data_IF_334700711464
#
_entry.id   IF_334700711464
#
_cell.length_a   1.000
_cell.length_b   1.000
_cell.length_c   1.000
_cell.angle_alpha   90.00
_cell.angle_beta   90.00
_cell.angle_gamma   90.00
#
_symmetry.space_group_name_H-M   'P 1'
#
loop_
_entity.id
_entity.type
_entity.pdbx_description
1 polymer ?
#
# COMPACT_ATOMS: atom_id res chain seq x y z
N UNK A 1 3.40 -15.67 -1.54
CA UNK A 1 4.36 -15.54 -0.23
C UNK A 1 4.63 -14.00 -0.05
N UNK A 2 4.93 -13.18 1.27
CA UNK A 2 5.16 -11.92 1.64
C UNK A 2 6.39 -12.24 2.59
N UNK A 3 7.36 -11.43 2.22
CA UNK A 3 8.50 -10.70 3.45
C UNK A 3 7.57 -10.30 4.34
N UNK A 4 8.34 -10.32 5.69
CA UNK A 4 7.99 -9.83 6.48
C UNK A 4 9.33 -9.17 7.30
N UNK A 5 8.49 -8.01 7.78
CA UNK A 5 9.62 -7.16 8.87
C UNK A 5 10.24 -7.52 9.84
N UNK A 6 10.79 -6.80 10.61
CA UNK A 6 11.49 -5.42 10.50
C UNK A 6 12.59 -5.98 9.63
N UNK A 7 13.26 -4.56 8.99
CA UNK A 7 14.24 -4.91 8.10
C UNK A 7 15.88 -5.68 9.12
N UNK A 8 16.59 -5.63 8.57
CA UNK A 8 18.08 -6.39 9.49
C UNK A 8 18.40 -4.96 10.15
N UNK A 9 18.10 -3.32 9.90
CA UNK A 9 18.44 -2.40 11.07
C UNK A 9 17.52 -2.06 11.61
N UNK A 10 16.32 -3.06 11.69
CA UNK A 10 15.25 -2.96 12.76
C UNK A 10 14.15 -1.62 12.17
N UNK A 11 14.04 -1.14 11.13
CA UNK A 11 13.31 -0.50 10.66
C UNK A 11 11.97 -1.34 10.49
N UNK A 12 10.67 -0.55 10.63
CA UNK A 12 9.52 -0.90 10.49
C UNK A 12 8.97 -1.14 8.91
N UNK A 13 8.57 -2.53 8.17
CA UNK A 13 8.47 -2.68 6.59
C UNK A 13 7.34 -3.99 7.20
N UNK A 14 6.56 -4.56 5.99
CA UNK A 14 5.93 -3.12 5.15
C UNK A 14 5.21 -2.24 5.39
N UNK A 15 5.34 -1.16 4.63
CA UNK A 15 4.44 0.05 5.47
C UNK A 15 3.00 0.08 5.10
N UNK A 16 2.46 -1.07 4.44
CA UNK A 16 1.09 -0.74 3.61
C UNK A 16 1.06 -1.77 2.82
N UNK A 17 -0.18 -2.88 3.31
CA UNK A 17 -0.80 -4.19 2.59
C UNK A 17 -1.83 -3.61 1.26
N UNK A 18 -1.47 -4.95 0.38
CA UNK A 18 -2.17 -4.59 -0.52
C UNK A 18 -2.91 -6.37 -1.07
N UNK A 19 -3.86 -6.73 -2.50
CA UNK A 19 -4.09 -7.51 -3.12
C UNK A 19 -2.72 -8.29 -3.66
N UNK A 20 -2.17 -9.45 -3.46
CA UNK A 20 -1.12 -9.94 -4.07
C UNK A 20 -1.32 -10.84 -5.11
N UNK A 21 -2.65 -10.44 -5.88
CA UNK A 21 -2.72 -11.53 -7.00
C UNK A 21 -3.44 -11.11 -8.14
N UNK A 22 -2.84 -11.69 -9.67
CA UNK A 22 -3.59 -10.85 -10.37
C UNK A 22 -4.08 -12.51 -11.37
N UNK A 23 -5.22 -11.97 -12.13
CA UNK A 23 -6.47 -12.89 -12.74
C UNK A 23 -5.64 -12.64 -14.43
N UNK A 24 -4.98 -14.00 -14.82
CA UNK A 24 -5.08 -13.55 -16.54
C UNK A 24 -5.49 -14.86 -17.06
N UNK A 25 -6.69 -14.82 -17.75
CA UNK A 25 -7.84 -16.24 -18.42
C UNK A 25 -8.12 -16.61 -17.07
N UNK A 26 -7.77 -18.53 -16.76
CA UNK A 26 -8.43 -18.94 -16.23
C UNK A 26 -7.35 -19.10 -15.24
N UNK A 27 -6.63 -18.40 -15.03
CA UNK A 27 -5.38 -18.59 -13.92
C UNK A 27 -4.85 -17.71 -12.67
N UNK A 28 -5.01 -17.59 -11.24
CA UNK A 28 -4.59 -16.75 -10.74
C UNK A 28 -3.34 -16.46 -10.14
N UNK A 29 -2.33 -15.82 -10.58
CA UNK A 29 -0.94 -15.81 -10.00
C UNK A 29 -0.92 -15.18 -8.49
N UNK A 30 -0.03 -14.73 -7.68
CA UNK A 30 -0.10 -14.69 -6.56
C UNK A 30 1.83 -14.32 -6.35
N UNK A 31 1.87 -12.84 -5.58
CA UNK A 31 2.85 -12.40 -4.93
C UNK A 31 2.91 -11.00 -5.17
N UNK A 32 3.83 -10.11 -3.83
CA UNK A 32 3.72 -8.77 -3.61
C UNK A 32 4.04 -8.26 -5.06
N UNK A 33 4.90 -8.37 -5.79
CA UNK A 33 4.74 -8.25 -7.22
C UNK A 33 3.66 -7.81 -7.82
N UNK A 34 2.15 -8.37 -7.90
CA UNK A 34 1.36 -7.84 -8.01
C UNK A 34 0.45 -7.01 -7.04
N UNK A 35 0.96 -6.75 -5.75
CA UNK A 35 0.15 -5.65 -4.88
C UNK A 35 1.09 -4.40 -5.22
N UNK A 36 2.52 -4.25 -5.15
CA UNK A 36 3.51 -3.18 -5.30
C UNK A 36 2.59 -1.83 -6.73
N UNK A 37 2.39 -2.70 -7.42
CA UNK A 37 1.60 -1.85 -8.97
C UNK A 37 0.50 -1.27 -8.53
N UNK A 38 -0.32 -2.22 -7.32
CA UNK A 38 -1.98 -1.17 -7.21
C UNK A 38 -1.49 -0.37 -6.13
N UNK A 39 0.00 -0.27 -4.92
CA UNK A 39 -0.03 1.22 -4.38
C UNK A 39 0.89 1.83 -5.24
N UNK A 40 1.44 1.44 -6.09
CA UNK A 40 1.81 2.49 -7.68
C UNK A 40 0.71 3.43 -7.85
N UNK A 41 -0.88 2.43 -7.96
CA UNK A 41 -2.01 3.38 -9.06
C UNK A 41 -2.34 4.26 -7.59
N UNK A 42 -2.44 3.92 -6.57
CA UNK A 42 -3.35 4.75 -5.83
C UNK A 42 -2.62 5.67 -5.12
N UNK A 43 -1.14 5.87 -5.10
CA UNK A 43 0.46 7.05 -4.72
C UNK A 43 -0.37 7.64 -6.21
N UNK A 44 -0.17 7.38 -7.65
CA UNK A 44 -0.74 7.99 -9.12
C UNK A 44 -2.19 8.85 -8.82
N UNK A 45 -2.97 8.17 -8.05
CA UNK A 45 -4.24 8.64 -8.32
C UNK A 45 -4.51 9.64 -6.70
N UNK A 46 -3.66 9.85 -5.95
CA UNK A 46 -3.65 10.98 -4.73
C UNK A 46 -3.03 11.77 -5.50
N UNK A 47 -1.66 11.95 -6.46
CA UNK A 47 -1.62 13.15 -6.84
C UNK A 47 -1.99 13.78 -7.88
N UNK A 48 -2.64 12.48 -8.59
CA UNK A 48 -3.72 13.60 -9.77
C UNK A 48 -4.90 14.46 -8.93
N UNK A 49 -5.95 13.94 -7.89
CA UNK A 49 -6.57 14.32 -7.23
C UNK A 49 -5.63 15.50 -6.52
N UNK A 50 -4.67 15.26 -5.89
CA UNK A 50 -4.18 16.34 -5.48
C UNK A 50 -3.56 17.92 -6.06
N UNK A 51 -3.16 17.27 -7.81
CA UNK A 51 -3.23 18.68 -8.51
C UNK A 51 -4.19 19.15 -8.40
N UNK A 52 -5.42 18.05 -9.01
CA UNK A 52 -6.89 18.93 -9.74
C UNK A 52 -7.42 20.08 -8.56
N UNK A 53 -7.29 19.48 -7.12
CA UNK A 53 -7.60 20.21 -6.78
C UNK A 53 -6.59 21.37 -5.64
N UNK A 54 -5.60 21.75 -6.42
CA UNK A 54 -4.39 22.41 -5.81
C UNK A 54 -4.03 22.47 -4.63
N UNK A 55 -3.92 21.37 -4.22
CA UNK A 55 -3.42 21.07 -3.08
C UNK A 55 -1.50 20.56 -3.04
N UNK A 56 -0.88 21.34 -2.47
CA UNK A 56 0.07 21.03 -2.11
C UNK A 56 1.13 19.56 -1.68
N UNK A 57 1.74 18.63 -2.39
CA UNK A 57 2.34 17.43 -2.21
C UNK A 57 3.18 17.08 -2.20
N UNK A 58 4.12 16.08 -1.44
CA UNK A 58 4.95 15.91 -1.48
C UNK A 58 5.21 13.99 -1.36
N UNK A 59 5.89 13.50 -1.78
CA UNK A 59 6.28 12.06 -1.85
C UNK A 59 5.88 11.66 -0.12
N UNK A 60 6.20 12.22 0.74
CA UNK A 60 5.99 12.18 2.23
C UNK A 60 4.36 11.99 2.46
N UNK A 61 3.95 13.04 2.13
CA UNK A 61 3.01 13.41 2.25
C UNK A 61 1.57 12.45 1.73
N UNK A 62 2.12 11.97 0.40
CA UNK A 62 1.76 10.96 -0.04
C UNK A 62 1.05 9.91 -0.06
N UNK A 63 2.44 9.27 1.06
CA UNK A 63 3.11 7.72 1.86
C UNK A 63 2.46 8.06 2.91
N UNK A 64 1.85 8.63 3.48
CA UNK A 64 1.39 9.59 5.02
C UNK A 64 -0.27 9.04 4.33
N UNK A 65 -0.96 10.00 3.86
CA UNK A 65 -1.87 9.59 3.44
C UNK A 65 -2.34 8.18 3.34
N UNK A 66 -1.76 7.75 2.30
CA UNK A 66 -2.31 6.35 2.55
C UNK A 66 -1.94 5.11 3.52
N UNK A 67 -0.71 6.02 4.41
CA UNK A 67 -0.40 5.11 4.80
C UNK A 67 -1.86 5.08 6.56
N UNK A 68 -2.34 6.13 6.69
CA UNK A 68 -3.55 6.92 7.35
C UNK A 68 -4.63 6.22 7.63
N UNK A 69 -5.00 6.58 5.95
CA UNK A 69 -6.37 5.59 5.11
C UNK A 69 -6.42 4.45 4.96
N UNK A 70 -5.21 3.37 5.30
CA UNK A 70 -5.54 2.10 4.94
C UNK A 70 -6.70 1.33 6.33
N UNK A 71 -7.31 0.45 5.81
CA UNK A 71 -8.11 -0.40 6.70
C UNK A 71 -7.23 -1.16 7.86
N UNK A 72 -7.36 -1.30 8.97
CA UNK A 72 -6.73 -1.71 10.15
C UNK A 72 -7.10 -3.12 9.59
N UNK A 73 -5.68 -3.65 9.23
CA UNK A 73 -5.84 -5.80 9.92
C UNK A 73 -5.39 -6.15 11.16
N UNK A 74 -6.31 -6.34 12.31
CA UNK A 74 -6.33 -6.14 13.72
C UNK A 74 -6.24 -7.73 14.26
N UNK A 75 -5.82 -8.27 12.64
CA UNK A 75 -5.64 -9.70 13.28
C UNK A 75 -4.20 -10.24 12.78
N UNK A 76 -3.29 -8.95 12.45
CA UNK A 76 -2.07 -9.75 11.57
C UNK A 76 -1.03 -8.42 12.38
N UNK A 77 -0.02 -8.87 12.75
CA UNK A 77 1.17 -7.79 13.62
C UNK A 77 1.45 -7.34 12.19
N UNK A 78 2.16 -5.79 13.35
CA UNK A 78 2.07 -4.38 12.10
C UNK A 78 3.87 -5.03 11.00
N UNK A 79 4.60 -5.79 11.75
CA UNK A 79 5.65 -6.47 10.85
C UNK A 79 5.01 -7.10 9.51
N UNK A 80 4.02 -7.73 9.53
CA UNK A 80 3.53 -8.40 8.12
C UNK A 80 2.59 -7.68 7.63
N UNK A 81 1.29 -6.94 7.97
CA UNK A 81 0.93 -5.93 7.21
C UNK A 81 1.38 -4.24 6.91
N UNK A 82 2.33 -4.10 7.72
CA UNK A 82 2.30 -2.24 8.19
C UNK A 82 1.46 -1.87 8.53
N UNK A 83 0.60 -0.78 8.07
CA UNK A 83 -0.06 0.01 8.52
C UNK A 83 -1.57 -0.42 8.80
N UNK A 84 -1.89 -1.51 7.66
CA UNK A 84 -3.24 -2.42 7.22
C UNK A 84 -3.66 -2.53 5.50
N UNK A 85 -4.72 -2.90 4.79
CA UNK A 85 -4.76 -2.69 3.58
C UNK A 85 -5.26 -1.63 2.92
N UNK A 86 -4.63 -1.14 1.67
CA UNK A 86 -4.92 0.47 1.09
C UNK A 86 -6.22 0.19 0.91
N UNK A 87 -6.81 1.63 1.10
CA UNK A 87 -8.06 1.87 0.86
C UNK A 87 -7.77 3.26 0.11
N UNK A 88 -7.99 3.42 -0.80
CA UNK A 88 -7.85 4.66 -1.82
C UNK A 88 -9.00 5.80 -1.62
N UNK A 89 -10.16 5.27 -1.21
CA UNK A 89 -11.16 6.28 -0.72
C UNK A 89 -11.12 6.67 0.42
N UNK A 90 -10.24 6.14 1.62
CA UNK A 90 -10.11 6.98 2.87
C UNK A 90 -8.32 7.39 3.33
N UNK A 91 -8.15 7.28 1.97
CA UNK A 91 -6.23 8.38 1.92
C UNK A 91 -6.47 9.66 1.30
#
# INVERSE_FOLDING_TARGET
FSSTGPTFERYMKPDISAYGYADHGSNRYYGTSFAAPRVAGAAAWLIGHSVDHNITHTPGSIITAMMKGADPLIEYPSYVVGTGKLNVRNA
#
